data_IF_579546403522
#
_entry.id   IF_579546403522
#
_cell.length_a   1.000
_cell.length_b   1.000
_cell.length_c   1.000
_cell.angle_alpha   90.00
_cell.angle_beta   90.00
_cell.angle_gamma   90.00
#
_symmetry.space_group_name_H-M   'P 1'
#
loop_
_entity.id
_entity.type
_entity.pdbx_description
1 polymer ?
#
# COMPACT_ATOMS: atom_id res chain seq x y z
N UNK A 1 -0.12 -17.13 5.96
CA UNK A 1 0.45 -16.76 4.49
C UNK A 1 -0.09 -16.27 3.56
N UNK A 2 0.91 -15.27 3.60
CA UNK A 2 0.64 -14.26 2.09
C UNK A 2 0.57 -15.25 1.09
N UNK A 3 0.16 -14.58 0.57
CA UNK A 3 -0.97 -15.39 -1.15
C UNK A 3 0.30 -14.23 -2.21
N UNK A 4 1.10 -13.07 -2.20
CA UNK A 4 1.71 -12.66 -2.50
C UNK A 4 2.98 -12.22 -1.92
N UNK A 5 4.39 -12.12 -2.25
CA UNK A 5 5.97 -12.36 -1.96
C UNK A 5 6.13 -10.88 -2.37
N UNK A 6 7.01 -10.50 -1.72
CA UNK A 6 8.06 -8.95 -1.84
C UNK A 6 8.05 -8.17 -3.47
N UNK A 7 8.47 -9.47 -4.15
CA UNK A 7 8.69 -9.58 -5.74
C UNK A 7 7.92 -9.46 -6.09
N UNK A 8 6.37 -10.28 -6.10
CA UNK A 8 5.00 -9.26 -6.72
C UNK A 8 4.35 -8.10 -6.61
N UNK A 9 4.94 -7.71 -5.49
CA UNK A 9 4.61 -6.12 -4.99
C UNK A 9 5.68 -5.10 -6.13
N UNK A 10 6.58 -5.61 -6.29
CA UNK A 10 7.75 -4.91 -6.56
C UNK A 10 7.16 -4.94 -8.30
N UNK A 11 6.94 -5.84 -8.77
CA UNK A 11 6.68 -6.56 -10.34
C UNK A 11 5.72 -5.36 -10.83
N UNK A 12 4.37 -5.18 -9.84
CA UNK A 12 3.34 -4.70 -9.83
C UNK A 12 3.80 -3.26 -10.23
N UNK A 13 4.52 -2.44 -9.22
CA UNK A 13 4.73 -1.31 -8.86
C UNK A 13 5.44 -0.93 -10.51
N UNK A 14 6.35 -2.08 -10.90
CA UNK A 14 7.07 -1.58 -11.84
C UNK A 14 6.42 -1.16 -13.41
N UNK A 15 5.43 -2.60 -13.27
CA UNK A 15 4.34 -2.37 -14.52
C UNK A 15 3.28 -0.79 -14.47
N UNK A 16 3.37 -0.79 -13.29
CA UNK A 16 2.01 0.23 -13.04
C UNK A 16 2.70 1.62 -13.51
N UNK A 17 4.45 1.44 -12.85
CA UNK A 17 4.89 2.88 -13.42
C UNK A 17 5.18 2.90 -14.87
N UNK A 18 5.79 1.71 -15.45
CA UNK A 18 5.95 1.66 -16.73
C UNK A 18 4.75 2.20 -18.08
N UNK A 19 3.29 1.35 -17.22
CA UNK A 19 2.42 2.02 -18.10
C UNK A 19 2.30 3.56 -17.53
N UNK A 20 2.14 4.02 -16.89
CA UNK A 20 2.21 5.61 -16.48
C UNK A 20 3.22 6.36 -17.31
N UNK A 21 4.22 6.13 -17.57
CA UNK A 21 5.35 6.57 -18.45
C UNK A 21 5.26 6.60 -19.77
N UNK A 22 4.54 5.59 -20.21
CA UNK A 22 3.99 5.03 -22.01
C UNK A 22 2.81 5.98 -21.89
N UNK A 23 1.96 6.13 -21.30
CA UNK A 23 0.90 6.81 -21.24
C UNK A 23 0.92 7.93 -21.25
N UNK A 24 2.18 9.11 -20.66
CA UNK A 24 2.32 10.33 -20.37
C UNK A 24 2.95 10.67 -22.13
N UNK A 25 4.39 9.69 -22.15
CA UNK A 25 4.78 9.67 -23.48
C UNK A 25 3.89 9.77 -24.97
N UNK A 26 3.04 9.21 -24.95
CA UNK A 26 1.41 9.19 -25.66
C UNK A 26 1.17 10.18 -25.98
N UNK A 27 0.59 11.02 -25.08
CA UNK A 27 0.69 12.20 -24.91
C UNK A 27 -1.27 12.06 -24.44
N UNK A 28 -1.46 11.03 -23.72
CA UNK A 28 -2.97 10.62 -22.96
C UNK A 28 -2.87 11.19 -21.92
N UNK A 29 -4.07 11.78 -21.95
CA UNK A 29 -4.56 12.84 -20.98
C UNK A 29 -4.65 12.30 -19.73
N UNK A 30 -4.79 13.43 -19.16
CA UNK A 30 -5.34 13.12 -17.23
C UNK A 30 -5.87 11.47 -16.84
N UNK A 31 -7.20 11.60 -17.76
CA UNK A 31 -7.83 10.45 -17.30
C UNK A 31 -7.29 9.11 -17.62
N UNK A 32 -6.45 8.69 -18.45
CA UNK A 32 -5.81 7.64 -18.31
C UNK A 32 -4.64 7.34 -17.48
N UNK A 33 -3.75 9.01 -17.09
CA UNK A 33 -3.18 8.99 -15.77
C UNK A 33 -3.96 8.08 -14.58
N UNK A 34 -5.09 8.66 -13.95
CA UNK A 34 -6.03 8.81 -13.26
C UNK A 34 -6.32 7.50 -12.71
N UNK A 35 -6.80 6.50 -14.60
CA UNK A 35 -7.09 5.13 -14.51
C UNK A 35 -5.63 4.69 -13.74
N UNK A 36 -4.51 4.72 -13.48
CA UNK A 36 -3.48 4.50 -13.45
C UNK A 36 -3.16 4.40 -11.72
N UNK A 37 -3.40 5.49 -11.47
CA UNK A 37 -3.33 6.23 -9.92
C UNK A 37 -4.46 4.90 -9.38
N UNK A 38 -6.06 4.67 -9.58
CA UNK A 38 -6.69 4.12 -9.38
C UNK A 38 -6.50 2.67 -8.99
N UNK A 39 -5.78 2.03 -10.33
CA UNK A 39 -5.10 0.54 -10.23
C UNK A 39 -4.38 0.68 -8.94
N UNK A 40 -3.41 1.48 -8.86
CA UNK A 40 -2.09 1.46 -7.95
C UNK A 40 -2.83 1.59 -6.63
N UNK A 41 -4.24 1.82 -6.28
CA UNK A 41 -4.13 2.27 -5.09
C UNK A 41 -5.07 1.30 -4.46
N UNK A 42 -6.21 0.61 -5.55
CA UNK A 42 -6.89 -0.82 -5.57
C UNK A 42 -5.61 -2.34 -5.31
N UNK A 43 -4.44 -1.76 -5.82
CA UNK A 43 -3.67 -3.61 -5.43
C UNK A 43 -2.91 -2.89 -4.04
N UNK A 44 -2.54 -1.87 -3.61
CA UNK A 44 -2.24 -1.18 -2.12
C UNK A 44 -3.26 -1.86 -1.14
N UNK A 45 -4.63 -1.56 -1.82
CA UNK A 45 -5.43 -2.09 -0.37
C UNK A 45 -5.42 -3.63 -0.46
N UNK A 46 -5.03 -4.13 -1.55
CA UNK A 46 -5.18 -6.17 -1.84
C UNK A 46 -4.07 -6.52 -0.95
N UNK A 47 -2.95 -5.94 -1.57
CA UNK A 47 -1.79 -6.40 -0.55
C UNK A 47 -1.59 -6.03 0.47
N UNK A 48 -2.17 -4.95 1.19
CA UNK A 48 -2.43 -4.36 2.65
C UNK A 48 -3.37 -5.45 3.40
N UNK A 49 -4.21 -6.18 3.21
CA UNK A 49 -5.10 -7.00 3.81
C UNK A 49 -4.59 -8.46 3.43
N UNK A 50 -3.74 -8.90 2.31
CA UNK A 50 -3.36 -10.18 2.52
C UNK A 50 -1.84 -10.05 2.98
N UNK A 51 -1.47 -9.12 3.91
CA UNK A 51 -0.16 -8.93 4.37
C UNK A 51 0.05 -8.14 5.52
N UNK A 52 -1.21 -8.23 6.66
CA UNK A 52 -1.47 -7.29 7.72
C UNK A 52 -0.23 -6.97 8.57
N UNK A 53 0.00 -5.83 9.37
CA UNK A 53 0.46 -6.22 10.29
C UNK A 53 0.30 -6.95 11.02
N UNK A 54 1.14 -7.40 11.85
CA UNK A 54 1.41 -7.88 13.79
C UNK A 54 1.92 -7.83 14.79
N UNK A 55 1.77 -7.74 16.04
CA UNK A 55 2.48 -7.40 17.26
C UNK A 55 3.56 -8.29 17.29
N UNK A 56 4.60 -7.67 17.68
CA UNK A 56 5.45 -8.58 18.00
C UNK A 56 5.74 -9.15 19.36
N UNK A 57 5.06 -8.68 20.23
CA UNK A 57 4.88 -9.36 21.38
C UNK A 57 3.34 -10.26 21.27
N UNK A 58 2.76 -10.03 20.92
CA UNK A 58 1.40 -11.00 21.10
C UNK A 58 1.10 -11.52 20.03
N UNK A 59 1.10 -11.03 18.76
CA UNK A 59 1.12 -12.14 17.83
C UNK A 59 -0.15 -11.60 17.36
N UNK A 60 -0.94 -10.77 17.42
CA UNK A 60 -2.31 -9.99 17.24
C UNK A 60 -1.82 -9.60 16.39
N UNK A 61 -3.02 -10.21 14.63
CA UNK A 61 -2.77 -9.07 13.89
C UNK A 61 -3.30 -7.26 13.90
N UNK A 62 -3.01 -6.33 12.84
CA UNK A 62 -3.68 -5.01 13.53
C UNK A 62 -4.86 -4.96 13.89
N UNK A 63 -5.93 -5.44 12.96
CA UNK A 63 -7.17 -5.16 12.97
C UNK A 63 -7.82 -6.12 14.24
N UNK A 64 -7.28 -6.81 15.12
CA UNK A 64 -7.50 -7.28 16.13
C UNK A 64 -6.92 -6.56 17.55
N UNK A 65 -5.82 -5.96 17.16
CA UNK A 65 -4.74 -4.80 17.94
C UNK A 65 -5.39 -3.77 18.08
N UNK A 66 -6.19 -3.31 16.91
CA UNK A 66 -6.95 -2.03 17.15
C UNK A 66 -8.40 -2.34 17.60
N UNK A 67 -8.70 -3.35 18.58
CA UNK A 67 -9.49 -3.34 19.53
C UNK A 67 -9.25 -3.81 20.72
N UNK A 68 -8.32 -4.27 21.24
CA UNK A 68 -8.06 -4.94 22.18
C UNK A 68 -6.74 -4.55 22.76
N UNK A 69 -6.31 -5.03 24.28
CA UNK A 69 -5.10 -4.27 24.42
C UNK A 69 -3.72 -5.14 24.38
N UNK A 70 -2.96 -5.45 24.73
CA UNK A 70 -1.44 -5.82 24.20
C UNK A 70 -1.97 -6.42 25.77
N UNK A 71 -0.54 -7.64 25.81
CA UNK A 71 -0.65 -8.65 27.22
C UNK A 71 0.90 -7.92 28.03
N UNK A 72 1.27 -6.83 26.98
CA UNK A 72 2.68 -6.41 28.07
C UNK A 72 2.03 -4.84 28.84
N UNK A 73 3.56 -5.04 29.65
CA UNK A 73 2.99 -4.36 31.25
C UNK A 73 2.21 -3.03 30.80
N UNK A 74 2.35 -2.00 29.69
CA UNK A 74 2.07 -0.83 29.02
C UNK A 74 0.73 -1.33 28.05
N UNK A 75 0.45 -2.20 28.24
CA UNK A 75 -0.89 -2.59 27.01
C UNK A 75 -1.13 -2.13 25.79
N UNK A 76 0.57 -1.89 25.27
CA UNK A 76 0.86 -1.32 24.21
C UNK A 76 1.37 -2.17 22.80
N UNK A 77 0.51 -2.29 21.84
CA UNK A 77 0.88 -3.06 20.73
C UNK A 77 2.35 -2.55 19.78
N UNK A 78 3.10 -2.92 19.39
CA UNK A 78 3.85 -3.06 18.62
C UNK A 78 4.14 -3.62 17.14
N UNK A 79 3.56 -3.22 16.63
CA UNK A 79 3.19 -3.48 14.96
C UNK A 79 3.94 -3.54 14.06
N UNK A 80 4.62 -4.88 13.83
CA UNK A 80 5.89 -4.98 13.07
C UNK A 80 5.62 -5.60 11.44
N UNK A 81 6.06 -5.59 10.58
CA UNK A 81 5.90 -6.09 8.99
C UNK A 81 4.51 -5.61 8.50
N UNK A 82 4.05 -6.65 8.01
CA UNK A 82 2.57 -6.13 6.74
C UNK A 82 3.25 -5.45 5.62
N UNK A 83 1.97 -5.00 4.93
CA UNK A 83 2.43 -4.43 3.32
C UNK A 83 2.64 -2.65 3.57
N UNK A 84 3.81 -2.28 3.16
CA UNK A 84 4.48 -0.81 2.74
C UNK A 84 3.03 0.25 1.99
N UNK A 85 1.71 0.46 2.35
CA UNK A 85 1.12 1.09 1.88
C UNK A 85 1.35 2.23 0.54
N UNK A 86 2.17 2.99 1.48
CA UNK A 86 3.24 4.25 0.97
C UNK A 86 4.76 4.23 0.64
N UNK A 87 5.02 2.92 0.68
CA UNK A 87 6.05 2.87 -0.09
C UNK A 87 5.94 2.51 -1.65
N UNK A 88 4.67 0.89 -1.65
CA UNK A 88 4.27 0.65 -3.02
C UNK A 88 3.55 1.84 -3.69
N UNK A 89 2.63 2.81 -3.21
CA UNK A 89 2.42 3.74 -3.71
C UNK A 89 3.37 5.18 -4.50
N UNK A 90 4.56 4.92 -3.80
CA UNK A 90 5.89 5.73 -4.23
C UNK A 90 6.43 4.87 -5.56
N UNK A 91 6.44 3.67 -5.28
CA UNK A 91 7.05 3.07 -5.99
C UNK A 91 6.62 2.70 -7.64
N UNK A 92 5.11 2.20 -7.54
CA UNK A 92 4.51 2.74 -8.42
C UNK A 92 4.21 4.68 -9.45
N UNK A 93 5.07 5.35 -9.10
CA UNK A 93 5.33 6.99 -8.96
C UNK A 93 3.90 7.91 -8.74
N UNK A 94 3.14 7.48 -7.46
CA UNK A 94 2.21 8.33 -7.27
C UNK A 94 2.58 9.26 -6.01
N UNK A 95 3.64 9.77 -5.80
CA UNK A 95 3.57 10.55 -4.38
C UNK A 95 3.40 11.76 -4.55
N UNK A 96 3.27 12.09 -5.30
CA UNK A 96 2.67 13.86 -5.79
C UNK A 96 1.05 13.89 -6.21
N UNK A 97 0.64 12.55 -5.67
CA UNK A 97 -1.21 13.02 -6.04
C UNK A 97 -1.44 12.92 -4.64
N UNK A 98 -0.76 12.56 -3.17
CA UNK A 98 -1.19 12.73 -2.03
C UNK A 98 -1.82 13.97 -1.54
N UNK A 99 -1.00 14.76 -2.12
CA UNK A 99 -1.66 16.30 -1.42
C UNK A 99 -2.64 17.06 -2.35
N UNK A 100 -3.51 16.27 -3.53
CA UNK A 100 -4.06 17.68 -3.77
C UNK A 100 -5.56 17.03 -3.19
N UNK A 101 -5.67 15.90 -2.74
CA UNK A 101 -7.08 15.24 -2.03
C UNK A 101 -7.70 15.95 -0.73
N UNK A 102 -6.81 16.66 -0.20
CA UNK A 102 -7.28 17.34 1.29
C UNK A 102 -7.88 18.67 0.73
N UNK A 103 -7.78 19.22 -0.30
CA UNK A 103 -8.15 20.84 -0.44
C UNK A 103 -9.36 20.69 -1.23
N UNK A 104 -10.71 19.75 -1.36
CA UNK A 104 -11.60 20.32 -1.87
C UNK A 104 -13.21 19.94 -0.78
#
# INVERSE_FOLDING_TARGET
MSRYSKEHYEDVAGLLRATGEKLASAGQGYGAMAAVGALAYSFAFLFYADHPAYCSHCGQHEEEAATSACHTFDETHDLEGGFGHTEFLRDCGLESEVQTWQSQ
#
